data_IF_214900439110
#
_entry.id   IF_214900439110
#
_cell.length_a   1.000
_cell.length_b   1.000
_cell.length_c   1.000
_cell.angle_alpha   90.00
_cell.angle_beta   90.00
_cell.angle_gamma   90.00
#
_symmetry.space_group_name_H-M   'P 1'
#
loop_
_entity.id
_entity.type
_entity.pdbx_description
1 polymer ?
#
# COMPACT_ATOMS: atom_id res chain seq x y z
N UNK A 1 15.77 -22.77 41.72
CA UNK A 1 14.68 -21.70 41.40
C UNK A 1 15.02 -21.40 39.84
N UNK A 2 15.56 -22.23 39.21
CA UNK A 2 15.60 -21.68 37.77
C UNK A 2 15.13 -22.61 36.75
N UNK A 3 14.43 -23.51 37.27
CA UNK A 3 13.57 -24.26 36.49
C UNK A 3 12.38 -23.79 36.12
N UNK A 4 11.69 -22.80 37.27
CA UNK A 4 10.52 -21.94 36.86
C UNK A 4 10.60 -20.50 35.61
N UNK A 5 11.72 -20.05 36.09
CA UNK A 5 12.51 -18.95 34.59
C UNK A 5 11.98 -19.98 33.38
N UNK A 6 12.72 -20.68 33.32
CA UNK A 6 13.07 -21.61 32.33
C UNK A 6 11.63 -22.26 31.33
N UNK A 7 11.07 -22.52 32.75
CA UNK A 7 9.18 -23.20 32.50
C UNK A 7 8.36 -21.83 31.74
N UNK A 8 8.84 -20.64 32.52
CA UNK A 8 7.86 -19.18 32.12
C UNK A 8 8.32 -18.75 30.68
N UNK A 9 9.57 -18.94 30.67
CA UNK A 9 9.95 -18.72 29.02
C UNK A 9 10.14 -19.45 28.24
N UNK A 10 9.47 -20.76 28.01
CA UNK A 10 8.63 -21.68 27.40
C UNK A 10 7.26 -21.40 27.44
N UNK A 11 6.51 -21.13 28.03
CA UNK A 11 5.19 -20.68 28.19
C UNK A 11 5.15 -19.43 27.53
N UNK A 12 5.79 -18.60 27.45
CA UNK A 12 5.94 -16.89 27.01
C UNK A 12 6.33 -17.25 25.83
N UNK A 13 6.92 -18.04 25.13
CA UNK A 13 7.73 -18.46 23.79
C UNK A 13 6.13 -18.98 22.98
N UNK A 14 5.85 -19.61 23.77
CA UNK A 14 4.40 -20.96 23.14
C UNK A 14 3.36 -19.83 22.87
N UNK A 15 2.82 -19.15 23.60
CA UNK A 15 2.04 -18.03 23.62
C UNK A 15 2.09 -17.23 22.85
N UNK A 16 3.41 -16.29 22.51
CA UNK A 16 3.83 -15.21 21.56
C UNK A 16 3.90 -15.50 20.43
N UNK A 17 4.10 -17.02 20.40
CA UNK A 17 4.25 -18.00 18.87
C UNK A 17 3.30 -18.45 18.11
N UNK A 18 1.93 -18.47 19.32
CA UNK A 18 0.59 -18.17 18.51
C UNK A 18 0.20 -17.55 18.39
N UNK A 19 0.36 -16.45 18.76
CA UNK A 19 -0.60 -15.35 18.82
C UNK A 19 0.35 -14.82 17.51
N UNK A 20 1.73 -14.76 17.68
CA UNK A 20 2.44 -14.18 16.12
C UNK A 20 1.91 -15.14 14.85
N UNK A 21 1.76 -16.44 15.00
CA UNK A 21 0.78 -17.28 13.76
C UNK A 21 -0.44 -17.03 13.78
N UNK A 22 -1.40 -16.75 14.67
CA UNK A 22 -2.49 -15.73 14.32
C UNK A 22 -2.62 -14.88 13.86
N UNK A 23 -1.76 -13.89 13.94
CA UNK A 23 -2.07 -12.68 13.17
C UNK A 23 -1.16 -12.65 11.72
N UNK A 24 -0.57 -13.53 11.24
CA UNK A 24 -0.08 -13.95 10.49
C UNK A 24 -0.94 -14.21 9.34
N UNK A 25 -1.54 -15.51 9.72
CA UNK A 25 -2.85 -15.56 9.63
C UNK A 25 -4.02 -14.82 9.16
N UNK A 26 -4.24 -13.93 9.71
CA UNK A 26 -5.29 -12.55 9.66
C UNK A 26 -4.69 -11.59 8.38
N UNK A 27 -3.50 -11.55 8.49
CA UNK A 27 -2.46 -10.28 7.74
C UNK A 27 -2.91 -10.87 6.01
N UNK A 28 -2.95 -12.50 5.93
CA UNK A 28 -2.68 -13.51 4.87
C UNK A 28 -4.57 -13.37 4.38
N UNK A 29 -5.59 -13.48 5.33
CA UNK A 29 -6.55 -13.04 5.45
C UNK A 29 -7.63 -12.05 4.45
N UNK A 30 -6.69 -10.75 4.99
CA UNK A 30 -7.20 -9.33 5.29
C UNK A 30 -6.66 -9.10 3.90
N UNK A 31 -5.55 -10.21 2.93
CA UNK A 31 -4.97 -9.79 1.83
C UNK A 31 -5.83 -10.13 0.75
N UNK A 32 -5.70 -11.01 1.17
CA UNK A 32 -6.81 -12.15 0.35
C UNK A 32 -8.48 -11.52 0.07
N UNK A 33 -8.97 -10.99 1.09
CA UNK A 33 -9.75 -10.09 1.06
C UNK A 33 -9.54 -8.57 0.06
N UNK A 34 -8.54 -8.20 0.63
CA UNK A 34 -8.46 -7.05 -0.21
C UNK A 34 -8.32 -7.49 -1.98
N UNK A 35 -7.64 -8.50 -2.44
CA UNK A 35 -7.63 -8.89 -3.23
C UNK A 35 -8.65 -9.25 -4.41
N UNK A 36 -9.46 -10.14 -3.48
CA UNK A 36 -10.65 -10.54 -4.08
C UNK A 36 -11.70 -9.53 -4.15
N UNK A 37 -11.57 -8.73 -3.70
CA UNK A 37 -12.68 -6.89 -3.84
C UNK A 37 -11.86 -6.80 -4.67
N UNK A 38 -10.69 -6.33 -4.98
CA UNK A 38 -9.59 -5.71 -6.07
C UNK A 38 -10.34 -6.35 -7.52
N UNK A 39 -10.71 -7.64 -7.54
CA UNK A 39 -10.76 -8.27 -8.25
C UNK A 39 -12.05 -8.40 -8.84
N UNK A 40 -13.49 -9.34 -7.72
CA UNK A 40 -14.73 -9.31 -7.83
C UNK A 40 -15.23 -8.10 -8.66
N UNK A 41 -14.96 -7.22 -7.96
CA UNK A 41 -15.52 -5.21 -7.99
C UNK A 41 -14.57 -4.46 -8.11
N UNK A 42 -13.66 -4.53 -9.43
CA UNK A 42 -12.95 -3.87 -10.24
C UNK A 42 -13.96 -2.47 -10.28
N UNK A 43 -13.76 -1.53 -9.61
CA UNK A 43 -14.04 -0.08 -9.26
C UNK A 43 -13.33 0.54 -10.15
N UNK A 44 -13.45 0.99 -11.15
CA UNK A 44 -13.36 1.92 -11.81
C UNK A 44 -12.72 3.24 -11.56
N UNK A 45 -11.49 3.49 -12.61
CA UNK A 45 -10.10 3.50 -11.57
C UNK A 45 -10.21 4.70 -10.58
N UNK A 46 -9.99 4.13 -8.78
CA UNK A 46 -9.52 4.60 -8.21
C UNK A 46 -7.73 4.96 -8.25
N UNK A 47 -7.58 5.79 -8.86
CA UNK A 47 -6.38 6.38 -9.05
C UNK A 47 -5.83 6.86 -7.60
N UNK A 48 -5.60 5.73 -6.49
CA UNK A 48 -5.03 6.23 -5.28
C UNK A 48 -3.87 5.56 -5.22
N UNK A 49 -2.72 5.76 -5.45
CA UNK A 49 -1.34 4.81 -5.17
C UNK A 49 -1.40 5.24 -3.30
N UNK A 50 -1.97 3.37 -2.75
CA UNK A 50 -1.61 3.24 -1.88
C UNK A 50 -0.27 2.83 -1.31
N UNK A 51 0.19 4.11 -1.33
CA UNK A 51 1.89 4.65 -0.79
C UNK A 51 1.88 3.69 0.40
N UNK A 52 2.37 2.31 0.73
CA UNK A 52 2.34 1.50 2.12
C UNK A 52 3.06 2.88 2.89
N UNK A 53 2.36 3.23 3.89
CA UNK A 53 2.95 3.63 4.84
C UNK A 53 3.76 3.28 5.69
N UNK A 54 5.03 3.37 5.51
CA UNK A 54 6.41 2.76 5.96
C UNK A 54 7.51 3.54 5.51
N UNK A 55 7.09 4.80 5.76
CA UNK A 55 8.19 5.65 5.81
C UNK A 55 8.46 6.46 6.18
N UNK A 56 8.80 6.64 7.77
CA UNK A 56 8.93 8.14 8.67
C UNK A 56 10.00 9.53 7.42
N UNK A 57 9.00 10.11 7.26
CA UNK A 57 9.23 11.86 7.44
C UNK A 57 10.08 11.75 5.70
N UNK A 58 9.80 12.19 4.80
CA UNK A 58 9.98 13.57 4.24
C UNK A 58 9.01 14.75 3.63
N UNK A 59 8.34 15.44 4.74
CA UNK A 59 8.00 16.80 4.19
C UNK A 59 9.35 17.18 4.23
N UNK A 60 8.80 18.10 2.94
CA UNK A 60 10.07 18.96 2.44
C UNK A 60 11.20 18.60 1.36
N UNK A 61 10.95 18.37 0.21
CA UNK A 61 12.28 18.97 -0.85
C UNK A 61 11.55 19.33 -1.86
N UNK A 62 11.05 20.88 -2.18
CA UNK A 62 11.17 21.98 -3.29
C UNK A 62 10.68 21.59 -4.64
N UNK A 63 9.39 22.44 -5.09
CA UNK A 63 10.06 23.07 -6.31
C UNK A 63 10.04 22.71 -7.33
N UNK A 64 9.94 21.54 -8.24
CA UNK A 64 9.80 21.20 -9.54
C UNK A 64 8.86 20.68 -9.88
N UNK A 65 8.01 21.52 -11.09
CA UNK A 65 6.91 20.83 -11.55
C UNK A 65 7.34 19.35 -12.11
N UNK A 66 6.09 18.30 -11.30
CA UNK A 66 5.87 17.19 -10.90
C UNK A 66 5.94 16.72 -12.57
N UNK A 67 6.85 15.86 -13.09
CA UNK A 67 6.68 15.73 -14.37
C UNK A 67 5.78 15.01 -14.83
N UNK A 68 5.33 13.88 -13.91
CA UNK A 68 3.99 13.86 -14.63
C UNK A 68 2.57 14.76 -14.73
N UNK A 69 2.78 15.91 -14.08
CA UNK A 69 1.54 16.87 -14.52
C UNK A 69 2.03 17.85 -15.71
N UNK A 70 3.32 17.57 -16.34
CA UNK A 70 3.79 18.31 -17.31
C UNK A 70 3.56 17.81 -18.47
N UNK A 71 3.49 15.76 -18.01
CA UNK A 71 3.33 15.33 -19.18
C UNK A 71 1.79 15.32 -19.83
N UNK A 72 0.85 15.37 -18.69
CA UNK A 72 -0.51 15.23 -18.26
C UNK A 72 -0.96 16.80 -19.28
N UNK A 73 -0.23 17.29 -19.16
CA UNK A 73 -0.92 18.87 -19.71
C UNK A 73 -0.08 18.89 -21.19
N UNK A 74 0.68 18.32 -21.50
CA UNK A 74 1.20 18.24 -22.62
C UNK A 74 0.30 17.40 -23.80
N UNK A 75 -0.08 15.87 -22.92
CA UNK A 75 -0.94 15.50 -23.80
C UNK A 75 -1.93 16.34 -24.17
N UNK A 76 -2.61 16.83 -23.06
CA UNK A 76 -3.89 17.25 -23.09
C UNK A 76 -4.22 19.09 -24.04
N UNK A 77 -2.99 19.33 -24.42
CA UNK A 77 -2.70 20.64 -25.13
C UNK A 77 -2.29 19.99 -26.90
N UNK A 78 -1.78 18.81 -26.54
CA UNK A 78 -1.66 18.39 -27.75
C UNK A 78 -2.88 17.54 -28.36
N UNK A 79 -3.94 16.95 -28.09
CA UNK A 79 -5.00 16.38 -28.03
C UNK A 79 -5.92 17.32 -28.49
N UNK A 80 -5.78 18.63 -28.40
CA UNK A 80 -6.31 19.83 -28.16
C UNK A 80 -6.31 20.58 -30.08
N UNK A 81 -5.03 20.61 -29.91
CA UNK A 81 -4.49 21.26 -31.46
C UNK A 81 -5.14 19.89 -32.35
N UNK A 82 -4.96 18.77 -32.08
CA UNK A 82 -4.66 17.85 -33.24
C UNK A 82 -6.92 17.44 -33.71
N UNK A 83 -7.64 18.47 -32.42
CA UNK A 83 -8.73 18.47 -32.64
C UNK A 83 -9.39 19.92 -33.10
N UNK A 84 -8.94 20.86 -33.31
CA UNK A 84 -8.80 21.88 -34.04
C UNK A 84 -8.54 22.08 -35.40
N UNK A 85 -7.70 21.15 -35.95
CA UNK A 85 -7.43 21.30 -36.91
C UNK A 85 -8.11 19.83 -37.98
N UNK A 86 -9.49 19.48 -37.37
CA UNK A 86 -10.51 18.76 -38.47
C UNK A 86 -11.41 19.67 -38.39
N UNK A 87 -11.83 20.58 -38.54
CA UNK A 87 -12.90 21.55 -39.24
C UNK A 87 -12.20 22.64 -39.87
#
# INVERSE_FOLDING_TARGET
MDGLLDEGLGLMALGMGAVFLFLVVLIFATTIMSRLINHLFPDTPAVLPVANNRSVAQASSKVGVDAKMVAVITAAIHQHRNNKNSN
#
